data_IF_550984250778
#
_entry.id   IF_550984250778
#
_cell.length_a   1.000
_cell.length_b   1.000
_cell.length_c   1.000
_cell.angle_alpha   90.00
_cell.angle_beta   90.00
_cell.angle_gamma   90.00
#
_symmetry.space_group_name_H-M   'P 1'
#
loop_
_entity.id
_entity.type
_entity.pdbx_description
1 polymer ?
#
# COMPACT_ATOMS: atom_id res chain seq x y z
N UNK A 1 -10.15 36.09 -36.52
CA UNK A 1 -10.76 35.39 -35.41
C UNK A 1 -10.39 35.19 -34.33
N UNK A 2 -10.02 36.21 -33.43
CA UNK A 2 -9.70 36.28 -31.75
C UNK A 2 -9.70 34.99 -30.81
N UNK A 3 -8.67 33.59 -30.67
CA UNK A 3 -8.86 32.99 -30.47
C UNK A 3 -8.16 33.58 -28.70
N UNK A 4 -9.05 33.78 -27.81
CA UNK A 4 -9.19 33.79 -26.45
C UNK A 4 -8.19 32.77 -25.56
N UNK A 5 -6.70 33.13 -25.73
CA UNK A 5 -5.65 32.04 -25.26
C UNK A 5 -5.84 31.69 -23.96
N UNK A 6 -6.24 32.34 -23.09
CA UNK A 6 -6.47 32.25 -21.23
C UNK A 6 -7.61 31.72 -20.16
N UNK A 7 -8.76 31.64 -20.93
CA UNK A 7 -9.94 30.38 -19.90
C UNK A 7 -9.50 29.20 -19.08
N UNK A 8 -8.49 28.45 -19.82
CA UNK A 8 -8.70 26.93 -19.74
C UNK A 8 -7.27 27.20 -18.88
N UNK A 9 -6.04 27.94 -18.69
CA UNK A 9 -4.73 27.91 -18.25
C UNK A 9 -5.07 27.64 -16.04
N UNK A 10 -5.58 28.94 -15.95
CA UNK A 10 -5.90 29.76 -14.60
C UNK A 10 -6.72 28.24 -13.65
N UNK A 11 -7.83 27.49 -14.63
CA UNK A 11 -8.68 26.58 -13.75
C UNK A 11 -7.80 25.29 -13.42
N UNK A 12 -6.71 24.76 -14.82
CA UNK A 12 -5.66 23.96 -14.32
C UNK A 12 -4.87 24.01 -13.52
N UNK A 13 -4.04 25.06 -12.75
CA UNK A 13 -3.17 25.73 -12.03
C UNK A 13 -3.98 25.84 -11.01
N UNK A 14 -5.45 25.67 -10.64
CA UNK A 14 -6.23 25.77 -9.32
C UNK A 14 -6.29 24.46 -8.87
N UNK A 15 -6.27 23.79 -10.33
CA UNK A 15 -6.92 22.33 -9.73
C UNK A 15 -5.64 21.47 -9.39
N UNK A 16 -4.59 21.16 -9.81
CA UNK A 16 -3.38 20.84 -10.26
C UNK A 16 -2.29 21.37 -9.02
N UNK A 17 -2.14 20.87 -8.14
CA UNK A 17 -1.07 21.64 -6.97
C UNK A 17 0.67 21.39 -7.53
N UNK A 18 1.40 22.25 -6.75
CA UNK A 18 2.77 22.17 -7.30
C UNK A 18 3.19 20.39 -7.31
N UNK A 19 3.99 20.16 -7.68
CA UNK A 19 4.40 18.56 -7.85
C UNK A 19 3.48 17.46 -8.12
N UNK A 20 2.40 17.70 -8.74
CA UNK A 20 1.46 16.62 -8.62
C UNK A 20 1.37 16.68 -10.41
N UNK A 21 0.84 15.44 -10.82
CA UNK A 21 0.99 14.58 -11.86
C UNK A 21 -0.17 14.52 -12.71
N UNK A 22 -0.62 14.88 -14.19
CA UNK A 22 -1.70 14.42 -14.24
C UNK A 22 -1.10 13.92 -16.13
N UNK A 23 -1.97 13.05 -16.32
CA UNK A 23 -1.71 12.77 -17.55
C UNK A 23 -2.83 13.13 -18.97
N UNK A 24 -2.26 12.72 -20.32
CA UNK A 24 -3.02 13.12 -21.06
C UNK A 24 -4.44 13.21 -21.43
N UNK A 25 -4.89 11.93 -21.35
CA UNK A 25 -6.78 11.80 -20.56
C UNK A 25 -7.22 12.64 -19.94
N UNK A 26 -6.37 12.78 -18.56
CA UNK A 26 -7.23 13.43 -17.59
C UNK A 26 -7.31 15.16 -18.54
N UNK A 27 -6.13 15.35 -18.58
CA UNK A 27 -6.12 17.42 -19.60
C UNK A 27 -7.28 16.92 -20.25
N UNK A 28 -7.05 15.83 -21.67
CA UNK A 28 -8.17 16.23 -22.30
C UNK A 28 -9.79 16.25 -21.80
N UNK A 29 -10.14 14.78 -20.57
CA UNK A 29 -11.14 15.76 -20.39
C UNK A 29 -11.59 16.66 -19.74
N UNK A 30 -10.75 17.81 -19.55
CA UNK A 30 -10.71 19.04 -19.14
C UNK A 30 -10.80 20.36 -19.96
N UNK A 31 -10.94 19.74 -21.90
CA UNK A 31 -11.08 20.02 -23.04
C UNK A 31 -9.49 20.93 -23.09
N UNK A 32 -8.17 20.50 -22.61
CA UNK A 32 -7.18 20.96 -22.84
C UNK A 32 -6.95 20.43 -24.20
N UNK A 33 -6.61 20.40 -25.38
CA UNK A 33 -6.39 20.51 -26.64
C UNK A 33 -4.47 20.01 -26.78
N UNK A 34 -4.18 19.73 -27.36
CA UNK A 34 -2.92 19.43 -27.53
C UNK A 34 -2.12 20.44 -27.65
N UNK A 35 -2.50 21.17 -28.67
CA UNK A 35 -1.65 22.73 -28.84
C UNK A 35 -1.80 23.89 -27.34
N UNK A 36 -2.70 23.41 -27.04
CA UNK A 36 -2.93 24.22 -25.15
C UNK A 36 -1.35 23.25 -24.45
N UNK A 37 -1.66 22.27 -24.58
CA UNK A 37 -0.78 21.40 -23.57
C UNK A 37 0.59 21.62 -24.10
N UNK A 38 1.03 21.57 -25.16
CA UNK A 38 2.33 22.01 -26.20
C UNK A 38 2.80 23.58 -25.44
N UNK A 39 1.65 24.63 -25.59
CA UNK A 39 1.68 26.12 -25.11
C UNK A 39 2.48 25.96 -23.81
N UNK A 40 1.53 25.16 -22.91
CA UNK A 40 1.84 25.15 -21.42
C UNK A 40 3.04 24.58 -20.94
N UNK A 41 3.66 23.64 -21.88
CA UNK A 41 5.35 23.18 -21.23
C UNK A 41 6.08 24.49 -22.04
N UNK A 42 6.05 24.94 -23.26
CA UNK A 42 7.11 25.50 -23.78
C UNK A 42 7.32 26.94 -22.70
N UNK A 43 5.69 27.47 -22.08
CA UNK A 43 6.01 28.39 -20.90
C UNK A 43 6.35 27.62 -19.77
N UNK A 44 6.60 26.83 -19.88
CA UNK A 44 7.27 26.27 -18.40
C UNK A 44 5.89 26.28 -17.29
N UNK A 45 4.66 26.17 -17.64
CA UNK A 45 3.66 25.88 -16.22
C UNK A 45 3.03 24.85 -16.64
N UNK A 46 3.53 23.50 -17.39
CA UNK A 46 3.76 22.21 -17.07
C UNK A 46 5.44 21.64 -17.67
N UNK A 47 5.68 20.78 -16.65
CA UNK A 47 6.99 20.16 -17.12
C UNK A 47 6.39 18.81 -17.55
N UNK A 48 6.85 18.50 -18.72
CA UNK A 48 6.65 17.05 -19.49
C UNK A 48 7.83 15.81 -18.53
N UNK A 49 7.23 14.48 -17.99
CA UNK A 49 8.08 13.59 -16.99
C UNK A 49 8.34 12.91 -17.82
N UNK A 50 7.37 12.08 -18.44
CA UNK A 50 7.51 11.30 -19.42
C UNK A 50 6.48 11.64 -20.50
N UNK A 51 6.48 10.51 -21.90
CA UNK A 51 5.36 11.00 -23.27
C UNK A 51 4.01 10.80 -22.17
N UNK A 52 3.31 11.39 -22.51
CA UNK A 52 1.67 11.81 -22.11
C UNK A 52 1.43 12.08 -20.75
N UNK A 53 2.61 12.62 -20.01
CA UNK A 53 2.52 12.93 -18.25
C UNK A 53 2.69 13.94 -18.13
N UNK A 54 2.50 14.85 -17.12
CA UNK A 54 2.64 16.25 -17.22
C UNK A 54 2.72 16.17 -15.73
N UNK A 55 3.78 17.36 -15.26
CA UNK A 55 3.67 17.97 -14.00
C UNK A 55 4.00 19.00 -13.77
N UNK A 56 3.17 20.13 -12.73
CA UNK A 56 3.17 21.06 -12.61
C UNK A 56 4.73 21.80 -11.39
N UNK A 57 5.25 22.27 -12.22
CA UNK A 57 6.61 22.97 -11.29
C UNK A 57 5.85 23.01 -9.82
N UNK A 58 7.19 22.94 -8.93
CA UNK A 58 7.40 23.35 -7.60
C UNK A 58 8.11 24.75 -7.73
N UNK A 59 7.75 25.95 -7.04
CA UNK A 59 8.46 26.87 -6.65
C UNK A 59 9.81 26.77 -5.88
N UNK A 60 10.34 26.99 -6.14
CA UNK A 60 11.73 27.44 -5.62
C UNK A 60 12.20 27.38 -4.19
N UNK A 61 11.32 28.05 -3.57
CA UNK A 61 10.87 28.20 -2.29
C UNK A 61 10.04 27.22 -1.45
N UNK A 62 9.55 26.24 -2.37
CA UNK A 62 9.01 25.08 -1.70
C UNK A 62 10.07 23.92 -1.99
N UNK A 63 11.14 24.24 -2.69
CA UNK A 63 12.29 22.77 -2.77
C UNK A 63 13.00 22.75 -1.35
N UNK A 64 11.69 22.34 -0.31
CA UNK A 64 12.40 21.97 1.21
C UNK A 64 11.93 20.52 1.19
N UNK A 65 13.32 19.87 1.32
CA UNK A 65 13.18 18.38 1.11
C UNK A 65 12.65 17.83 0.18
N UNK A 66 13.37 16.42 -0.08
CA UNK A 66 12.38 15.53 -0.97
C UNK A 66 11.43 14.74 -0.34
N UNK A 67 10.49 15.75 -0.55
CA UNK A 67 9.49 14.76 0.41
C UNK A 67 9.09 13.48 -0.63
N UNK A 68 8.40 12.45 0.06
CA UNK A 68 8.38 11.63 -0.75
C UNK A 68 7.79 11.22 -1.85
N UNK A 69 8.34 11.62 -3.36
CA UNK A 69 8.25 11.57 -4.51
C UNK A 69 6.91 10.34 -4.76
N UNK A 70 6.88 9.31 -4.00
CA UNK A 70 5.77 8.81 -4.41
C UNK A 70 4.39 8.74 -3.51
N UNK A 71 4.76 9.51 -2.83
CA UNK A 71 3.37 10.30 -2.25
C UNK A 71 2.71 11.49 -2.88
N UNK A 72 3.44 12.29 -3.34
CA UNK A 72 2.85 13.18 -4.76
C UNK A 72 2.17 12.18 -6.09
N UNK A 73 2.44 11.17 -6.33
CA UNK A 73 2.15 10.50 -7.30
C UNK A 73 0.85 9.78 -6.84
N UNK A 74 0.86 8.84 -5.63
CA UNK A 74 0.10 8.16 -5.15
C UNK A 74 -1.59 9.04 -5.09
N UNK A 75 -1.42 10.46 -4.61
CA UNK A 75 -2.62 11.61 -4.84
C UNK A 75 -2.90 12.35 -5.43
N UNK A 76 -1.80 12.27 -6.46
CA UNK A 76 -2.26 12.11 -8.32
C UNK A 76 -2.58 11.17 -8.77
N UNK A 77 -2.73 10.08 -8.41
CA UNK A 77 -3.38 8.99 -8.79
C UNK A 77 -5.06 9.05 -8.37
N UNK A 78 -4.74 9.23 -7.09
CA UNK A 78 -5.95 8.82 -6.09
C UNK A 78 -6.92 10.06 -6.44
N UNK A 79 -6.31 11.55 -6.58
CA UNK A 79 -7.07 12.37 -6.06
C UNK A 79 -7.37 13.43 -7.18
N UNK A 80 -6.44 13.12 -8.08
CA UNK A 80 -6.33 13.80 -9.51
C UNK A 80 -7.48 12.78 -10.17
N UNK A 81 -6.68 11.90 -10.65
CA UNK A 81 -7.13 11.31 -12.35
C UNK A 81 -7.83 10.01 -11.43
N UNK A 82 -8.45 9.46 -10.52
CA UNK A 82 -9.23 9.21 -9.94
C UNK A 82 -8.95 7.28 -10.32
N UNK A 83 -7.98 7.15 -9.87
CA UNK A 83 -7.75 5.32 -10.00
C UNK A 83 -7.91 5.01 -8.53
N UNK A 84 -8.54 3.85 -8.70
CA UNK A 84 -9.04 2.93 -7.35
C UNK A 84 -7.46 2.35 -7.23
N UNK A 85 -6.43 2.94 -6.39
CA UNK A 85 -5.00 2.71 -5.89
C UNK A 85 -5.26 3.52 -4.72
N UNK A 86 -4.44 2.51 -3.60
CA UNK A 86 -4.18 2.14 -2.27
C UNK A 86 -2.85 2.31 -1.68
N UNK A 87 -2.08 2.70 -0.64
CA UNK A 87 -0.74 2.29 -0.30
C UNK A 87 -1.25 1.20 0.53
N UNK A 88 -0.55 0.24 0.45
CA UNK A 88 -1.04 -1.06 1.16
C UNK A 88 0.52 -2.34 1.68
N UNK A 89 0.33 -3.26 2.04
CA UNK A 89 1.28 -4.25 2.69
C UNK A 89 2.00 -3.65 3.69
N UNK A 90 3.09 -4.19 3.52
CA UNK A 90 4.33 -3.54 4.57
C UNK A 90 4.73 -2.24 4.25
N UNK A 91 4.36 -1.54 3.33
CA UNK A 91 4.51 -0.10 2.68
C UNK A 91 3.53 1.14 3.70
N UNK A 92 2.00 0.07 3.70
CA UNK A 92 0.99 0.81 4.96
C UNK A 92 1.40 0.21 6.31
N UNK A 93 2.23 -0.36 6.88
CA UNK A 93 2.43 -0.93 8.26
C UNK A 93 3.66 0.32 8.45
N UNK A 94 4.67 0.60 7.12
CA UNK A 94 5.59 1.29 7.57
C UNK A 94 4.98 2.57 7.98
N UNK A 95 4.53 2.79 7.40
CA UNK A 95 3.32 4.79 6.96
C UNK A 95 3.17 4.41 8.77
N UNK A 96 2.68 3.47 9.28
CA UNK A 96 1.89 3.60 10.10
C UNK A 96 2.33 3.27 11.69
N UNK A 97 4.01 3.18 11.00
CA UNK A 97 4.95 3.04 12.37
C UNK A 97 5.24 1.83 12.99
N UNK A 98 4.98 0.47 11.79
CA UNK A 98 4.92 -1.00 12.42
C UNK A 98 6.23 -1.46 12.11
N UNK A 99 6.87 -1.03 10.60
CA UNK A 99 8.02 -1.15 10.50
C UNK A 99 9.28 -0.19 10.79
N UNK A 100 10.12 -1.12 11.49
CA UNK A 100 11.45 -0.62 11.82
C UNK A 100 12.41 -0.86 10.92
N UNK A 101 12.63 -1.05 10.00
CA UNK A 101 13.72 -1.34 8.79
C UNK A 101 14.39 -0.45 8.27
N UNK A 102 15.36 0.00 8.82
CA UNK A 102 16.67 0.95 8.09
C UNK A 102 17.03 -0.04 7.13
N UNK A 103 16.15 0.64 5.92
CA UNK A 103 16.99 0.03 4.63
C UNK A 103 18.73 0.67 4.25
N UNK A 104 19.55 -0.05 5.38
CA UNK A 104 20.88 0.28 4.76
C UNK A 104 21.33 -0.11 3.39
N UNK A 105 21.24 0.69 2.72
CA UNK A 105 21.37 0.81 1.25
C UNK A 105 21.05 0.31 0.04
N UNK A 106 19.07 0.35 0.31
CA UNK A 106 18.53 -0.22 -0.93
C UNK A 106 17.81 0.75 -1.12
N UNK A 107 17.66 0.49 -2.32
CA UNK A 107 16.20 0.95 -3.27
C UNK A 107 14.95 1.01 -2.70
N UNK A 108 14.46 2.21 -1.69
CA UNK A 108 13.28 2.01 -1.07
C UNK A 108 11.99 1.90 -1.84
N UNK A 109 11.29 0.60 -1.46
CA UNK A 109 10.12 0.24 -2.22
C UNK A 109 8.50 0.65 -1.68
N UNK A 110 8.06 0.26 -2.59
CA UNK A 110 6.32 1.04 -1.97
C UNK A 110 5.55 0.66 -2.65
N UNK A 111 4.79 -0.03 -1.83
CA UNK A 111 3.68 -1.00 -2.38
C UNK A 111 2.58 -0.54 -2.66
N UNK A 112 1.79 -0.31 -4.17
CA UNK A 112 0.38 0.03 -4.45
C UNK A 112 -0.59 -1.08 -4.89
N UNK A 113 -1.84 -0.92 -4.08
CA UNK A 113 -2.79 -1.73 -4.73
C UNK A 113 -3.77 -1.39 -5.42
N UNK A 114 -4.31 -1.79 -6.68
CA UNK A 114 -5.28 -1.40 -7.00
C UNK A 114 -4.29 -1.07 -8.55
N UNK A 115 -5.75 -0.12 -9.45
CA UNK A 115 -5.21 -0.17 -10.57
C UNK A 115 -4.55 0.98 -11.16
N UNK A 116 -3.53 0.88 -11.96
CA UNK A 116 -2.65 1.89 -12.18
C UNK A 116 -2.36 1.94 -13.43
N UNK A 117 -1.69 3.69 -14.26
CA UNK A 117 -1.93 3.93 -15.46
C UNK A 117 -0.56 3.14 -15.59
N UNK A 118 -0.65 2.63 -16.97
CA UNK A 118 1.06 1.60 -17.69
C UNK A 118 2.03 2.83 -18.21
N UNK A 119 1.76 3.95 -17.98
CA UNK A 119 3.23 4.76 -17.98
C UNK A 119 3.62 4.95 -16.56
N UNK A 120 3.43 4.53 -15.60
CA UNK A 120 3.67 4.71 -14.35
C UNK A 120 5.40 3.50 -14.11
N UNK A 121 5.07 2.76 -15.02
CA UNK A 121 6.71 1.63 -14.91
C UNK A 121 7.61 2.52 -15.61
N UNK A 122 7.78 3.71 -16.37
CA UNK A 122 8.32 4.45 -17.37
C UNK A 122 8.82 6.24 -16.20
N UNK A 123 8.47 5.95 -14.98
CA UNK A 123 8.30 7.25 -14.54
C UNK A 123 9.57 7.24 -13.44
N UNK A 124 11.09 8.09 -14.35
CA UNK A 124 12.20 8.45 -13.46
C UNK A 124 12.07 8.34 -11.84
N UNK A 125 12.11 7.26 -11.10
CA UNK A 125 12.28 7.75 -9.53
C UNK A 125 13.12 6.99 -9.01
N UNK A 126 13.60 7.62 -7.50
CA UNK A 126 14.58 6.77 -6.85
C UNK A 126 13.70 5.63 -6.26
N UNK A 127 12.25 5.95 -5.67
CA UNK A 127 11.89 4.73 -5.25
C UNK A 127 11.15 3.68 -5.97
N UNK A 128 11.30 2.50 -6.04
CA UNK A 128 10.95 1.61 -6.74
C UNK A 128 9.32 1.21 -6.30
N UNK A 129 8.24 1.73 -7.56
CA UNK A 129 6.68 1.33 -7.18
C UNK A 129 6.48 -0.09 -7.57
N UNK A 130 5.80 -0.82 -6.63
CA UNK A 130 5.83 -2.22 -6.53
C UNK A 130 4.39 -2.29 -6.72
N UNK A 131 3.65 -2.66 -7.80
CA UNK A 131 2.16 -2.90 -8.02
C UNK A 131 1.60 -4.32 -7.74
N UNK A 132 0.61 -3.83 -6.89
CA UNK A 132 -0.43 -5.01 -7.03
C UNK A 132 -1.76 -5.27 -7.19
N UNK A 133 -2.30 -6.00 -6.82
CA UNK A 133 -3.78 -6.36 -7.58
C UNK A 133 -4.53 -6.85 -6.00
N UNK A 134 -5.98 -5.84 -5.94
CA UNK A 134 -6.88 -6.47 -4.78
C UNK A 134 -7.50 -7.89 -4.89
N UNK A 135 -6.67 -8.52 -5.35
CA UNK A 135 -7.30 -9.80 -5.23
C UNK A 135 -7.86 -10.32 -3.55
N UNK A 136 -7.24 -9.61 -2.90
CA UNK A 136 -7.66 -10.60 -1.62
C UNK A 136 -8.97 -10.00 -1.19
N UNK A 137 -9.18 -9.06 -1.25
CA UNK A 137 -10.76 -8.42 -1.05
C UNK A 137 -11.65 -7.90 -1.90
N UNK A 138 -11.14 -8.02 -3.41
CA UNK A 138 -11.63 -7.80 -4.32
C UNK A 138 -11.99 -6.25 -4.57
N UNK A 139 -13.19 -5.46 -4.93
CA UNK A 139 -13.41 -4.01 -5.02
C UNK A 139 -13.65 -3.86 -3.47
N UNK A 140 -13.72 -4.11 -2.46
CA UNK A 140 -13.86 -4.09 -1.25
C UNK A 140 -13.24 -3.25 -0.59
N UNK A 141 -13.71 -1.67 -0.11
CA UNK A 141 -12.98 -1.00 0.34
C UNK A 141 -12.33 -1.16 1.89
N UNK A 142 -12.88 -1.95 2.75
CA UNK A 142 -12.77 -2.35 3.74
C UNK A 142 -11.54 -2.38 4.27
N UNK A 143 -11.00 -1.88 5.51
CA UNK A 143 -9.89 -1.49 5.59
C UNK A 143 -8.83 -0.34 4.85
N UNK A 144 -9.35 0.28 4.03
CA UNK A 144 -9.11 1.24 2.95
C UNK A 144 -9.03 2.62 4.10
N UNK A 145 -8.48 3.01 4.89
CA UNK A 145 -8.62 4.00 5.75
C UNK A 145 -8.09 5.47 4.75
N UNK A 146 -8.83 6.95 5.49
CA UNK A 146 -7.88 8.10 5.08
C UNK A 146 -7.11 7.55 6.10
N UNK A 147 -5.96 8.30 6.38
CA UNK A 147 -4.29 9.08 6.75
C UNK A 147 -3.96 9.80 6.50
N UNK A 148 -3.96 11.15 7.20
CA UNK A 148 -3.22 12.77 7.09
C UNK A 148 -1.78 12.19 7.21
N UNK A 149 -1.68 11.99 5.63
CA UNK A 149 0.19 11.78 5.60
C UNK A 149 0.73 13.41 5.01
N UNK A 150 1.59 13.74 6.19
CA UNK A 150 2.46 15.16 6.11
C UNK A 150 3.22 14.78 4.98
N UNK A 151 3.46 15.52 3.93
CA UNK A 151 4.57 15.48 2.93
C UNK A 151 4.94 17.03 3.21
N UNK A 152 6.36 17.29 4.25
CA UNK A 152 6.75 18.48 4.76
C UNK A 152 6.41 19.28 4.37
N UNK A 153 6.10 20.82 4.99
CA UNK A 153 6.43 22.12 5.07
C UNK A 153 5.57 22.94 4.21
N UNK A 154 4.71 23.51 4.85
CA UNK A 154 3.60 25.12 4.61
C UNK A 154 3.08 25.43 3.83
N UNK A 155 3.11 24.24 2.30
CA UNK A 155 2.23 24.09 1.84
C UNK A 155 0.61 23.02 2.07
N UNK A 156 -0.49 23.68 2.08
CA UNK A 156 -1.87 23.30 2.33
C UNK A 156 -2.37 21.76 1.85
N UNK A 157 -1.57 21.69 0.12
CA UNK A 157 -2.13 20.57 -0.37
C UNK A 157 -1.56 19.71 -0.92
N UNK A 158 -0.48 19.16 0.36
CA UNK A 158 0.34 18.38 0.58
C UNK A 158 -0.15 17.60 1.94
N UNK A 159 -0.74 18.06 2.50
CA UNK A 159 -1.84 17.59 3.51
C UNK A 159 -2.85 16.83 2.94
N UNK A 160 -3.20 16.80 1.91
CA UNK A 160 -4.41 15.91 1.34
C UNK A 160 -4.15 14.37 2.18
N UNK A 161 -5.31 13.66 2.58
CA UNK A 161 -5.00 12.12 3.17
C UNK A 161 -4.93 11.15 2.02
N UNK A 162 -4.10 10.20 2.40
CA UNK A 162 -4.01 9.78 1.30
C UNK A 162 -4.60 7.81 1.72
N UNK A 163 -5.70 7.43 0.89
CA UNK A 163 -5.98 5.85 1.37
C UNK A 163 -4.79 4.86 1.06
N UNK A 164 -5.02 4.61 1.75
CA UNK A 164 -3.82 3.68 2.84
C UNK A 164 -4.99 2.86 3.60
N UNK A 165 -4.31 1.07 3.58
CA UNK A 165 -4.57 0.12 3.94
C UNK A 165 -4.36 0.51 5.75
N UNK A 166 -5.38 -0.17 6.35
CA UNK A 166 -5.29 -0.23 8.37
C UNK A 166 -4.38 -1.43 8.21
N UNK A 167 -3.56 -0.83 9.31
CA UNK A 167 -2.67 -2.00 9.69
C UNK A 167 -3.13 -3.65 10.01
N UNK A 168 -4.98 -3.95 10.12
CA UNK A 168 -4.89 -4.76 10.20
C UNK A 168 -5.41 -5.50 8.09
N UNK A 169 -5.77 -4.86 7.70
CA UNK A 169 -5.86 -4.90 5.90
C UNK A 169 -4.04 -5.06 5.64
N UNK A 170 -3.24 -4.13 5.83
CA UNK A 170 -1.97 -3.89 5.52
C UNK A 170 -1.24 -5.20 5.69
N UNK A 171 -1.32 -6.16 7.68
CA UNK A 171 -0.52 -7.13 7.84
C UNK A 171 -0.97 -8.71 6.70
N UNK A 172 -2.61 -8.55 6.24
CA UNK A 172 -3.34 -9.38 5.11
C UNK A 172 -2.57 -9.47 4.39
N UNK A 173 -2.32 -8.44 3.76
CA UNK A 173 -1.52 -8.05 2.57
C UNK A 173 -0.25 -8.45 2.08
N UNK A 174 0.30 -8.10 3.21
CA UNK A 174 2.04 -8.74 3.69
C UNK A 174 1.97 -9.83 3.34
N UNK A 175 0.81 -10.44 4.18
CA UNK A 175 1.38 -12.15 4.39
C UNK A 175 1.04 -13.01 2.91
N UNK A 176 0.50 -11.90 1.98
CA UNK A 176 -0.10 -12.45 0.81
C UNK A 176 1.26 -12.83 -0.07
N UNK A 177 2.40 -11.83 0.48
CA UNK A 177 3.45 -11.45 -0.52
C UNK A 177 4.26 -13.22 0.30
N UNK A 178 4.17 -13.89 1.16
CA UNK A 178 4.71 -14.60 1.50
C UNK A 178 4.97 -15.91 0.90
N UNK A 179 5.86 -17.06 0.09
CA UNK A 179 7.23 -16.64 0.49
C UNK A 179 7.98 -15.77 -0.36
N UNK A 180 7.02 -15.55 -1.47
CA UNK A 180 8.32 -15.09 -2.74
C UNK A 180 8.82 -13.76 -2.82
N UNK A 181 7.81 -13.09 -2.05
CA UNK A 181 8.52 -11.60 -2.14
C UNK A 181 8.65 -10.87 -0.46
N UNK A 182 8.05 -11.79 0.40
CA UNK A 182 8.33 -11.37 1.81
C UNK A 182 9.01 -12.28 2.40
N UNK A 183 9.45 -12.05 3.87
CA UNK A 183 10.15 -13.12 4.60
C UNK A 183 9.69 -13.75 5.95
N UNK A 184 9.57 -14.69 6.52
CA UNK A 184 8.62 -15.23 7.50
C UNK A 184 9.06 -14.43 8.67
N UNK A 185 10.81 -14.20 8.60
CA UNK A 185 11.36 -13.11 10.15
C UNK A 185 11.06 -11.93 10.13
N UNK A 186 11.13 -10.98 8.71
CA UNK A 186 10.58 -9.89 8.36
C UNK A 186 8.85 -10.00 9.29
N UNK A 187 8.20 -10.53 9.00
CA UNK A 187 6.47 -10.48 8.87
C UNK A 187 6.49 -10.94 11.07
N UNK A 188 7.50 -12.14 11.24
CA UNK A 188 7.41 -12.09 12.47
C UNK A 188 7.48 -11.12 13.15
N UNK A 189 8.69 -10.60 13.12
CA UNK A 189 8.75 -9.17 13.99
C UNK A 189 7.71 -7.64 13.23
N UNK A 190 7.83 -7.66 12.20
CA UNK A 190 6.00 -6.81 12.07
C UNK A 190 4.87 -7.24 12.94
N UNK A 191 4.49 -8.53 12.55
CA UNK A 191 3.58 -8.77 13.75
C UNK A 191 2.97 -8.89 15.08
N UNK A 192 4.73 -8.73 15.83
CA UNK A 192 4.92 -8.85 17.18
C UNK A 192 5.07 -7.27 17.41
N UNK A 193 4.77 -6.26 16.69
CA UNK A 193 4.38 -4.49 17.19
C UNK A 193 3.06 -4.15 16.86
N UNK A 194 2.02 -5.58 16.43
CA UNK A 194 0.97 -5.20 15.70
C UNK A 194 0.05 -5.50 17.33
N UNK A 195 0.27 -4.40 18.03
CA UNK A 195 -0.54 -4.35 20.10
C UNK A 195 -1.55 -4.61 19.85
N UNK A 196 -2.21 -3.30 18.70
CA UNK A 196 -3.41 -2.06 18.92
C UNK A 196 -4.13 -2.78 17.66
N UNK A 197 -4.56 -3.78 17.35
CA UNK A 197 -5.32 -4.07 15.85
C UNK A 197 -6.95 -4.06 16.34
N UNK A 198 -7.49 -3.35 15.81
CA UNK A 198 -8.79 -3.60 15.99
C UNK A 198 -10.32 -4.80 15.51
N UNK A 199 -10.40 -5.81 16.76
CA UNK A 199 -10.99 -7.04 17.01
C UNK A 199 -11.87 -6.72 15.31
N UNK A 200 -12.67 -6.04 15.55
CA UNK A 200 -14.01 -6.30 14.75
C UNK A 200 -13.76 -5.61 13.20
N UNK A 201 -12.66 -5.09 12.96
CA UNK A 201 -12.36 -4.83 11.26
C UNK A 201 -11.68 -6.08 10.87
N UNK A 202 -10.40 -6.70 12.28
CA UNK A 202 -9.99 -7.80 11.44
C UNK A 202 -10.74 -8.63 11.30
N UNK A 203 -11.88 -9.19 12.04
CA UNK A 203 -12.96 -10.19 12.18
C UNK A 203 -13.58 -9.79 10.55
N UNK A 204 -14.21 -9.31 10.05
CA UNK A 204 -14.63 -8.26 8.92
C UNK A 204 -13.46 -8.92 7.93
N UNK A 205 -12.65 -8.34 7.96
CA UNK A 205 -11.44 -8.79 6.94
C UNK A 205 -10.84 -10.16 6.84
N UNK A 206 -11.15 -10.62 7.55
CA UNK A 206 -10.91 -12.81 7.77
C UNK A 206 -12.06 -12.73 7.49
N UNK A 207 -13.33 -12.80 7.21
CA UNK A 207 -14.30 -13.40 6.43
C UNK A 207 -13.88 -12.96 5.07
N UNK A 208 -14.01 -12.04 4.68
CA UNK A 208 -14.22 -11.44 3.37
C UNK A 208 -12.49 -11.91 2.66
N UNK A 209 -12.24 -12.28 3.18
CA UNK A 209 -10.38 -12.68 3.00
C UNK A 209 -10.93 -13.41 1.81
N UNK A 210 -10.01 -13.82 0.74
CA UNK A 210 -10.50 -14.80 -0.47
C UNK A 210 -9.15 -15.74 -0.51
N UNK A 211 -8.02 -15.98 0.59
CA UNK A 211 -7.23 -16.39 0.32
C UNK A 211 -6.92 -17.29 1.48
N UNK A 212 -6.77 -18.10 1.47
CA UNK A 212 -7.19 -19.57 2.75
C UNK A 212 -5.88 -19.66 2.82
N UNK A 213 -4.47 -18.89 2.32
CA UNK A 213 -3.11 -18.65 2.90
C UNK A 213 -3.08 -17.79 3.68
N UNK A 214 -3.34 -16.65 3.15
CA UNK A 214 -3.67 -15.61 4.37
C UNK A 214 -4.31 -16.15 5.57
N UNK A 215 -5.75 -16.68 5.73
CA UNK A 215 -6.23 -16.42 6.61
C UNK A 215 -5.64 -18.20 7.59
N UNK A 216 -5.16 -18.55 7.48
CA UNK A 216 -3.92 -19.73 7.93
C UNK A 216 -3.10 -19.30 8.70
N UNK A 217 -2.06 -18.29 7.21
CA UNK A 217 -0.75 -18.06 8.19
C UNK A 217 -1.00 -16.47 9.02
N UNK A 218 -2.37 -15.53 8.92
CA UNK A 218 -2.66 -14.69 10.05
C UNK A 218 -2.62 -15.31 11.23
N UNK A 219 -3.12 -16.66 11.55
CA UNK A 219 -3.60 -17.35 12.68
C UNK A 219 -1.99 -17.91 13.07
N UNK A 220 -1.15 -18.82 12.19
CA UNK A 220 -0.27 -18.66 12.95
C UNK A 220 0.87 -18.12 13.71
N UNK A 221 0.87 -16.60 12.62
CA UNK A 221 1.18 -15.97 13.44
C UNK A 221 0.62 -15.20 14.90
N UNK A 222 -0.67 -14.84 14.92
CA UNK A 222 -1.35 -14.36 15.87
C UNK A 222 -1.48 -15.17 16.89
N UNK A 223 -1.17 -16.52 16.71
CA UNK A 223 -1.26 -17.80 18.29
C UNK A 223 0.38 -17.56 18.75
N UNK A 224 1.27 -17.27 18.05
CA UNK A 224 2.40 -17.18 18.52
C UNK A 224 2.78 -15.74 19.73
N UNK A 225 2.16 -15.05 18.65
CA UNK A 225 2.47 -13.64 19.30
C UNK A 225 1.75 -13.06 20.65
N UNK A 226 0.39 -14.00 20.70
CA UNK A 226 -0.87 -13.87 22.05
C UNK A 226 -1.30 -12.71 22.08
N UNK A 227 -1.42 -11.51 21.36
CA UNK A 227 -1.87 -10.24 21.08
C UNK A 227 -3.53 -10.09 22.16
N UNK A 228 -3.35 -9.49 22.90
CA UNK A 228 -4.69 -8.75 23.75
C UNK A 228 -5.95 -8.91 22.79
N UNK A 229 -5.55 -8.71 21.82
CA UNK A 229 -7.36 -8.63 20.81
C UNK A 229 -7.44 -9.86 20.21
N UNK A 230 -6.22 -11.11 19.89
CA UNK A 230 -6.91 -12.12 19.36
C UNK A 230 -8.10 -13.03 20.30
N UNK A 231 -8.01 -12.94 21.53
CA UNK A 231 -9.36 -13.29 22.32
C UNK A 231 -10.30 -13.19 21.31
N UNK A 232 -10.51 -11.85 21.24
CA UNK A 232 -11.62 -11.06 20.67
C UNK A 232 -12.16 -12.04 19.06
N UNK A 233 -11.23 -12.82 18.65
CA UNK A 233 -11.58 -13.43 17.50
C UNK A 233 -11.90 -14.43 17.60
N UNK A 234 -13.50 -14.38 16.64
CA UNK A 234 -14.11 -16.07 16.81
C UNK A 234 -13.59 -16.48 15.62
N UNK A 235 -13.15 -17.62 15.94
CA UNK A 235 -12.93 -18.79 14.62
C UNK A 235 -13.67 -19.22 13.82
N UNK A 236 -14.84 -19.35 14.41
CA UNK A 236 -15.63 -20.09 13.93
C UNK A 236 -16.25 -19.91 12.75
N UNK A 237 -16.50 -18.35 12.33
CA UNK A 237 -16.89 -18.15 11.25
C UNK A 237 -16.12 -18.01 10.09
N UNK A 238 -14.52 -18.81 10.37
CA UNK A 238 -13.51 -18.26 9.57
C UNK A 238 -12.93 -19.56 8.34
N UNK A 239 -13.15 -19.37 6.99
CA UNK A 239 -13.12 -20.69 6.28
C UNK A 239 -11.55 -21.00 6.41
N UNK A 240 -11.51 -22.02 6.80
CA UNK A 240 -9.29 -22.31 7.11
C UNK A 240 -9.48 -23.05 5.70
N UNK A 241 -10.50 -23.61 4.83
CA UNK A 241 -10.35 -23.79 3.69
C UNK A 241 -10.32 -25.65 3.85
N UNK A 242 -10.06 -26.77 3.54
CA UNK A 242 -9.74 -28.06 3.80
C UNK A 242 -8.15 -28.33 2.91
N UNK A 243 -7.77 -29.29 3.88
CA UNK A 243 -6.37 -30.04 3.39
C UNK A 243 -5.55 -29.33 3.52
N UNK A 244 -4.14 -30.04 3.70
CA UNK A 244 -2.62 -29.19 4.07
C UNK A 244 -2.50 -28.56 3.01
N UNK A 245 -1.43 -27.44 3.08
CA UNK A 245 -0.82 -26.58 2.26
C UNK A 245 0.39 -26.47 1.98
N UNK A 246 1.04 -26.70 1.40
CA UNK A 246 3.02 -26.95 1.20
C UNK A 246 2.98 -25.24 1.03
N UNK A 247 3.77 -24.39 0.95
CA UNK A 247 4.15 -23.48 1.25
C UNK A 247 5.59 -22.90 1.10
N UNK A 248 6.24 -23.89 1.76
CA UNK A 248 7.81 -23.45 2.19
C UNK A 248 8.49 -24.95 1.95
N UNK A 249 9.53 -25.20 0.68
CA UNK A 249 10.28 -26.23 1.13
C UNK A 249 10.93 -26.44 2.53
N UNK A 250 10.83 -27.95 2.53
CA UNK A 250 11.09 -28.49 4.01
C UNK A 250 10.33 -27.87 5.41
N UNK A 251 9.97 -27.04 5.37
CA UNK A 251 8.88 -26.55 6.42
C UNK A 251 8.06 -27.45 6.92
N UNK A 252 7.51 -27.30 8.22
CA UNK A 252 6.71 -28.57 8.59
C UNK A 252 5.26 -27.92 8.74
N UNK A 253 4.02 -28.59 8.92
CA UNK A 253 2.69 -28.45 9.07
C UNK A 253 2.60 -27.79 10.05
N UNK A 254 1.92 -26.75 10.20
CA UNK A 254 1.32 -26.24 11.46
C UNK A 254 0.33 -27.03 12.18
N UNK A 255 -0.14 -27.82 13.28
CA UNK A 255 -0.86 -28.82 13.48
C UNK A 255 -2.04 -28.25 13.79
N UNK A 256 -2.36 -26.93 13.99
CA UNK A 256 -3.74 -26.21 13.91
C UNK A 256 -3.96 -26.08 12.94
N UNK A 257 -3.00 -25.39 12.02
CA UNK A 257 -3.97 -24.29 10.88
C UNK A 257 -3.32 -25.38 9.35
N UNK A 258 -2.69 -26.27 9.22
CA UNK A 258 -2.57 -27.36 7.69
C UNK A 258 -1.88 -26.61 7.15
N UNK A 259 -1.11 -25.71 7.79
CA UNK A 259 0.12 -24.85 6.27
C UNK A 259 1.23 -25.43 6.85
N UNK A 260 2.25 -25.22 5.64
CA UNK A 260 3.91 -25.63 5.97
C UNK A 260 4.41 -24.15 6.03
N UNK A 261 5.10 -24.32 7.48
CA UNK A 261 5.97 -23.02 7.75
C UNK A 261 7.05 -23.14 8.41
N UNK A 262 8.31 -21.91 8.14
CA UNK A 262 9.37 -22.81 8.95
C UNK A 262 9.25 -23.12 10.28
N UNK A 263 10.23 -24.24 10.74
CA UNK A 263 10.29 -24.85 12.53
C UNK A 263 10.35 -23.62 13.25
N UNK A 264 10.96 -22.30 13.46
CA UNK A 264 10.79 -21.38 14.00
C UNK A 264 9.23 -20.36 14.52
N UNK A 265 8.43 -20.84 13.69
CA UNK A 265 6.81 -20.88 13.68
C UNK A 265 6.28 -22.15 14.61
N UNK A 266 6.74 -23.03 14.61
CA UNK A 266 6.16 -24.12 15.13
C UNK A 266 5.26 -23.81 16.75
N UNK A 267 4.63 -24.33 17.26
CA UNK A 267 4.19 -24.47 18.35
C UNK A 267 5.35 -24.89 19.37
N UNK A 268 5.45 -24.47 20.72
CA UNK A 268 6.21 -25.39 21.35
C UNK A 268 5.80 -26.66 21.36
N UNK A 269 6.47 -27.73 21.31
CA UNK A 269 6.31 -28.85 21.94
C UNK A 269 5.78 -29.27 23.14
N UNK A 270 4.62 -29.66 22.96
CA UNK A 270 4.35 -30.11 24.72
C UNK A 270 5.57 -30.89 25.45
N UNK A 271 6.05 -30.33 26.62
CA UNK A 271 6.74 -30.91 26.81
C UNK A 271 6.62 -32.13 27.84
N UNK A 272 6.59 -33.23 27.48
CA UNK A 272 5.93 -35.06 27.61
C UNK A 272 6.06 -34.61 28.96
N UNK A 273 4.49 -34.81 29.79
CA UNK A 273 4.50 -34.66 31.07
C UNK A 273 5.08 -36.08 31.41
N UNK A 274 6.69 -35.67 32.04
CA UNK A 274 7.17 -36.83 32.88
C UNK A 274 6.67 -38.10 33.70
N UNK A 275 5.99 -38.79 32.80
CA UNK A 275 5.81 -40.10 33.72
C UNK A 275 6.79 -40.73 34.66
N UNK A 276 6.78 -40.01 35.87
CA UNK A 276 7.53 -41.04 36.86
C UNK A 276 6.07 -41.11 38.07
N UNK A 277 6.27 -42.41 38.12
CA UNK A 277 5.36 -43.15 38.80
C UNK A 277 5.91 -43.21 40.52
#
# INVERSE_FOLDING_TARGET
MNHSRTPRLKPLLDTVPPGFLVDTPWLKARSIDPKSIHDYVARGWLERVVRGVYRRPVPETGRGGNGESWAILLLSLQRLMNYAVHLGGESALDLAGHVHYLSLGGTRRVQFYGDVPSWLKRLPMPTEIVVRRRTLFGDDPIGIDESEFGVGTAIDVWRWPIQVSSPERAILEALDELPRHASFENLDRVFEGLESLRPRQLTALLGTCRSVKVRRLFFVFADRHRHAWRKYLDTSAIDFGSGPRALVEGGRFHPAYHISVPDALMPAEPQGADGDA
#
